data_IF_951513603059
#
_entry.id   IF_951513603059
#
_cell.length_a   1.000
_cell.length_b   1.000
_cell.length_c   1.000
_cell.angle_alpha   90.00
_cell.angle_beta   90.00
_cell.angle_gamma   90.00
#
_symmetry.space_group_name_H-M   'P 1'
#
loop_
_entity.id
_entity.type
_entity.pdbx_description
1 polymer ?
#
# COMPACT_ATOMS: atom_id res chain seq x y z
N UNK A 1 -24.22 -8.55 -14.62
CA UNK A 1 -22.97 -7.92 -14.08
C UNK A 1 -22.52 -6.85 -15.57
N UNK A 2 -22.26 -5.95 -15.03
CA UNK A 2 -21.68 -4.57 -15.72
C UNK A 2 -20.27 -4.53 -15.80
N UNK A 3 -19.91 -5.10 -17.11
CA UNK A 3 -18.32 -5.32 -17.67
C UNK A 3 -17.57 -3.98 -17.88
N UNK A 4 -17.87 -3.10 -16.95
CA UNK A 4 -17.09 -1.71 -16.68
C UNK A 4 -15.23 -2.64 -16.71
N UNK A 5 -14.59 -2.68 -17.72
CA UNK A 5 -13.10 -2.57 -17.95
C UNK A 5 -12.55 -1.29 -17.35
N UNK A 6 -12.19 -1.90 -16.02
CA UNK A 6 -11.42 -0.84 -15.13
C UNK A 6 -10.44 -0.53 -15.58
N UNK A 7 -10.62 1.13 -15.85
CA UNK A 7 -9.04 1.62 -16.52
C UNK A 7 -7.85 1.46 -15.53
N UNK A 8 -6.52 1.61 -15.79
CA UNK A 8 -5.33 1.33 -15.59
C UNK A 8 -5.03 2.63 -14.23
N UNK A 9 -6.02 4.32 -14.58
CA UNK A 9 -5.81 4.90 -14.11
C UNK A 9 -6.67 4.70 -12.61
N UNK A 10 -8.14 4.43 -12.69
CA UNK A 10 -9.15 3.74 -11.64
C UNK A 10 -8.26 3.22 -10.28
N UNK A 11 -7.56 1.91 -10.87
CA UNK A 11 -7.08 1.00 -10.41
C UNK A 11 -5.84 2.07 -9.44
N UNK A 12 -4.69 2.67 -10.38
CA UNK A 12 -3.70 3.17 -9.44
C UNK A 12 -4.34 3.97 -8.58
N UNK A 13 -5.36 5.36 -9.10
CA UNK A 13 -5.50 5.85 -7.81
C UNK A 13 -6.12 5.64 -6.59
N UNK A 14 -6.90 4.53 -6.81
CA UNK A 14 -7.65 3.58 -5.87
C UNK A 14 -6.29 3.28 -4.76
N UNK A 15 -5.50 2.80 -5.57
CA UNK A 15 -4.43 2.30 -4.59
C UNK A 15 -3.55 3.46 -4.20
N UNK A 16 -3.51 4.40 -4.56
CA UNK A 16 -2.95 5.66 -3.60
C UNK A 16 -3.41 5.91 -2.52
N UNK A 17 -5.07 5.77 -2.74
CA UNK A 17 -5.69 6.40 -1.62
C UNK A 17 -6.18 5.15 -0.66
N UNK A 18 -5.87 3.97 -0.77
CA UNK A 18 -5.98 3.16 0.02
C UNK A 18 -4.54 2.90 0.99
N UNK A 19 -3.68 2.94 0.08
CA UNK A 19 -2.31 2.66 0.81
C UNK A 19 -1.44 3.73 0.66
N UNK A 20 -0.84 4.48 -0.42
CA UNK A 20 0.36 5.41 0.24
C UNK A 20 -0.62 6.55 0.76
N UNK A 21 -1.50 7.60 0.86
CA UNK A 21 -2.46 8.15 1.06
C UNK A 21 -2.42 8.01 3.02
N UNK A 22 -2.80 6.43 3.29
CA UNK A 22 -2.74 6.57 4.81
C UNK A 22 -1.52 6.28 5.43
N UNK A 23 -0.53 5.55 4.45
CA UNK A 23 0.94 5.87 4.74
C UNK A 23 1.40 6.99 5.14
N UNK A 24 1.38 7.62 4.62
CA UNK A 24 2.29 9.10 4.50
C UNK A 24 1.35 9.94 5.30
N UNK A 25 0.09 9.67 5.81
CA UNK A 25 -0.55 10.32 7.36
C UNK A 25 0.40 9.61 8.60
N UNK A 26 0.22 7.95 8.36
CA UNK A 26 0.45 7.33 9.62
C UNK A 26 2.02 7.84 10.11
N UNK A 27 3.25 8.24 8.46
CA UNK A 27 4.27 8.35 9.32
C UNK A 27 4.33 10.10 9.21
N UNK A 28 3.43 10.98 8.95
CA UNK A 28 3.65 12.36 9.61
C UNK A 28 2.92 12.41 10.67
N UNK A 29 1.86 11.72 11.18
CA UNK A 29 1.06 11.92 12.33
C UNK A 29 2.15 11.32 13.27
N UNK A 30 2.26 10.31 13.49
CA UNK A 30 3.79 9.69 14.37
C UNK A 30 4.85 10.46 14.42
N UNK A 31 5.24 10.89 13.80
CA UNK A 31 6.59 11.56 13.54
C UNK A 31 6.57 12.92 14.00
N UNK A 32 5.63 13.62 13.95
CA UNK A 32 4.95 15.39 14.42
C UNK A 32 4.55 14.74 15.89
N UNK A 33 3.51 13.82 16.16
CA UNK A 33 2.91 13.44 17.55
C UNK A 33 3.79 13.22 18.52
N UNK A 34 4.34 12.23 18.35
CA UNK A 34 5.65 11.77 18.91
C UNK A 34 6.45 13.09 19.27
N UNK A 35 7.08 13.63 18.52
CA UNK A 35 7.92 15.00 18.92
C UNK A 35 7.37 15.86 19.64
N UNK A 36 6.46 16.49 19.46
CA UNK A 36 5.94 17.71 19.55
C UNK A 36 5.02 16.91 21.21
N UNK A 37 4.50 16.11 21.23
CA UNK A 37 3.55 15.94 22.93
C UNK A 37 4.77 15.02 23.54
N UNK A 38 5.90 14.44 23.27
CA UNK A 38 6.80 13.18 23.90
C UNK A 38 8.06 13.52 24.30
N UNK A 39 8.04 14.99 23.39
CA UNK A 39 9.42 15.32 23.18
C UNK A 39 10.52 14.46 22.73
N UNK A 40 9.93 13.63 22.09
CA UNK A 40 10.89 12.14 21.33
C UNK A 40 11.26 13.12 20.46
N UNK A 41 13.11 12.64 19.70
CA UNK A 41 13.81 12.82 19.19
C UNK A 41 13.52 12.23 18.01
N UNK A 42 12.98 13.66 17.00
CA UNK A 42 12.14 13.72 15.86
C UNK A 42 12.46 12.65 14.57
N UNK A 43 13.93 12.00 14.77
CA UNK A 43 14.87 10.85 13.34
C UNK A 43 14.18 9.79 14.68
N UNK A 44 13.77 9.63 15.87
CA UNK A 44 13.45 8.45 16.52
C UNK A 44 11.87 8.77 16.47
N UNK A 45 11.56 9.05 16.15
CA UNK A 45 9.71 9.46 15.89
C UNK A 45 9.36 9.08 14.54
N UNK A 46 10.22 9.62 13.83
CA UNK A 46 10.08 9.25 12.08
C UNK A 46 10.57 8.12 11.80
N UNK A 47 11.03 7.25 12.23
CA UNK A 47 11.82 5.79 12.09
C UNK A 47 10.55 5.23 13.01
N UNK A 48 10.01 5.38 14.09
CA UNK A 48 8.53 4.49 14.53
C UNK A 48 7.33 4.86 13.21
N UNK A 49 7.59 6.20 13.07
CA UNK A 49 6.36 6.60 11.77
C UNK A 49 6.44 5.34 10.51
N UNK A 50 8.08 5.30 10.44
CA UNK A 50 7.91 4.37 9.25
C UNK A 50 7.62 3.03 9.50
N UNK A 51 7.71 2.36 10.59
CA UNK A 51 7.47 0.87 11.23
C UNK A 51 6.31 0.78 11.12
N UNK A 52 5.26 1.59 11.43
CA UNK A 52 3.74 2.03 11.55
C UNK A 52 3.46 1.46 9.94
N UNK A 53 3.49 2.89 9.52
CA UNK A 53 3.49 2.81 7.86
C UNK A 53 3.68 1.66 7.22
N UNK A 54 4.35 1.39 7.53
CA UNK A 54 5.07 -0.13 6.74
C UNK A 54 4.20 -1.39 7.00
N UNK A 55 3.69 -1.33 8.23
CA UNK A 55 2.86 -2.15 8.94
C UNK A 55 1.54 -2.20 8.43
N UNK A 56 0.96 -1.04 8.23
CA UNK A 56 0.31 -1.22 7.52
C UNK A 56 -0.25 -1.05 5.74
N UNK A 57 1.56 -0.05 5.37
CA UNK A 57 1.19 -0.92 3.81
C UNK A 57 1.04 -2.28 3.51
N UNK A 58 1.78 -3.27 4.73
CA UNK A 58 1.38 -4.71 4.04
C UNK A 58 0.43 -5.03 4.25
N UNK A 59 -0.52 -4.68 4.97
CA UNK A 59 -2.03 -4.87 4.96
C UNK A 59 -3.11 -4.43 4.19
N UNK A 60 -2.56 -2.97 3.56
CA UNK A 60 -3.66 -2.19 2.94
C UNK A 60 -3.48 -2.45 1.50
N UNK A 61 -1.69 -3.11 1.21
CA UNK A 61 -1.76 -3.17 -0.33
C UNK A 61 -2.23 -4.75 -0.55
N UNK A 62 -2.27 -5.94 -0.01
CA UNK A 62 -2.98 -6.90 0.17
C UNK A 62 -4.48 -6.98 -0.26
N UNK A 63 -5.14 -5.85 0.66
CA UNK A 63 -6.32 -5.27 0.52
C UNK A 63 -6.77 -4.79 -1.36
N UNK A 64 -5.77 -4.45 -1.73
CA UNK A 64 -5.74 -3.38 -2.71
C UNK A 64 -5.71 -4.65 -3.63
N UNK A 65 -4.51 -5.44 -3.86
CA UNK A 65 -4.08 -6.57 -4.54
C UNK A 65 -5.79 -7.24 -4.84
N UNK A 66 -6.19 -8.13 -3.44
CA UNK A 66 -7.47 -8.51 -3.72
C UNK A 66 -8.51 -7.59 -4.22
N UNK A 67 -8.94 -7.05 -3.85
CA UNK A 67 -9.70 -5.97 -4.37
C UNK A 67 -9.39 -6.28 -6.43
N UNK A 68 -8.43 -5.79 -6.33
CA UNK A 68 -8.11 -5.66 -8.19
C UNK A 68 -8.41 -6.95 -8.74
N UNK A 69 -7.85 -8.36 -8.02
CA UNK A 69 -8.30 -9.68 -8.79
C UNK A 69 -9.67 -9.88 -8.62
N UNK A 70 -10.74 -9.07 -7.58
CA UNK A 70 -12.02 -9.51 -7.68
C UNK A 70 -12.57 -8.97 -8.72
N UNK A 71 -12.01 -8.15 -9.64
CA UNK A 71 -12.26 -7.34 -10.51
C UNK A 71 -11.93 -7.45 -11.92
N UNK A 72 -11.37 -8.83 -12.03
CA UNK A 72 -10.76 -9.29 -13.16
C UNK A 72 -9.51 -8.68 -13.78
N UNK A 73 -8.68 -7.95 -12.93
CA UNK A 73 -7.72 -7.27 -13.38
C UNK A 73 -6.74 -8.26 -13.27
N UNK A 74 -5.87 -8.49 -14.78
CA UNK A 74 -4.54 -9.62 -14.84
C UNK A 74 -3.83 -9.32 -14.15
N UNK A 75 -2.81 -10.53 -13.70
CA UNK A 75 -2.00 -10.13 -12.44
C UNK A 75 -0.65 -9.29 -13.24
N UNK A 76 -0.25 -9.65 -14.56
CA UNK A 76 0.66 -9.18 -15.47
C UNK A 76 0.48 -7.39 -15.33
N UNK A 77 -0.42 -7.20 -15.36
CA UNK A 77 -1.02 -5.56 -15.50
C UNK A 77 -1.30 -5.12 -14.55
N UNK A 78 -1.70 -5.72 -13.19
CA UNK A 78 -1.91 -5.08 -12.39
C UNK A 78 -0.55 -4.69 -11.27
N UNK A 79 0.73 -5.69 -11.67
CA UNK A 79 1.98 -4.98 -11.16
C UNK A 79 2.73 -4.18 -12.10
N UNK A 80 2.42 -4.29 -12.99
CA UNK A 80 2.66 -2.78 -13.94
C UNK A 80 2.38 -1.57 -13.70
N UNK A 81 0.90 -1.59 -13.40
CA UNK A 81 0.33 -0.74 -12.42
C UNK A 81 1.06 -0.07 -10.91
N UNK A 82 0.80 -1.18 -10.35
CA UNK A 82 1.23 -1.39 -8.75
C UNK A 82 2.59 -0.80 -8.97
N UNK A 83 3.81 -1.09 -9.50
CA UNK A 83 5.21 -0.47 -9.97
C UNK A 83 5.38 0.91 -9.78
N UNK A 84 4.51 1.29 -11.09
CA UNK A 84 4.65 2.93 -11.40
C UNK A 84 3.52 3.73 -10.99
N UNK A 85 2.71 3.05 -9.87
CA UNK A 85 2.06 3.77 -8.25
C UNK A 85 2.93 3.42 -7.58
N UNK A 86 4.30 3.29 -7.39
CA UNK A 86 5.07 2.79 -6.07
C UNK A 86 4.51 1.87 -5.04
N UNK A 87 3.13 1.27 -5.46
CA UNK A 87 2.42 0.36 -4.62
C UNK A 87 2.84 -1.37 -4.59
N UNK A 88 3.64 -1.52 -5.18
CA UNK A 88 4.05 -2.67 -5.14
C UNK A 88 5.96 -3.09 -5.54
N UNK A 89 6.55 -3.28 -5.29
CA UNK A 89 8.16 -3.39 -5.76
C UNK A 89 8.67 -4.44 -6.48
N UNK A 90 7.82 -5.64 -6.58
CA UNK A 90 8.20 -7.23 -7.08
C UNK A 90 6.77 -7.63 -7.78
N UNK A 91 6.99 -8.20 -8.36
CA UNK A 91 5.85 -9.96 -9.06
C UNK A 91 5.38 -10.56 -7.67
N UNK A 92 6.31 -10.65 -6.91
CA UNK A 92 6.34 -11.69 -6.05
C UNK A 92 5.67 -11.05 -4.91
N UNK A 93 5.45 -9.86 -4.22
CA UNK A 93 4.77 -9.08 -3.57
C UNK A 93 3.23 -9.10 -4.13
N UNK A 94 2.89 -9.53 -5.47
CA UNK A 94 1.60 -9.51 -6.07
C UNK A 94 1.39 -10.57 -5.87
N UNK A 95 2.29 -12.05 -6.53
CA UNK A 95 2.22 -13.30 -6.21
C UNK A 95 1.73 -14.12 -5.06
N UNK A 96 2.66 -13.41 -3.61
CA UNK A 96 1.74 -13.69 -2.59
C UNK A 96 0.65 -13.43 -2.31
N UNK A 97 -0.06 -12.76 -2.21
CA UNK A 97 -1.50 -12.32 -2.15
C UNK A 97 -2.36 -13.28 -2.87
N UNK A 98 -1.90 -13.63 -4.66
CA UNK A 98 -2.74 -13.86 -5.23
C UNK A 98 -2.69 -15.41 -5.31
N UNK A 99 -0.96 -15.85 -5.16
CA UNK A 99 -1.37 -17.16 -4.70
C UNK A 99 -1.58 -18.14 -3.54
N UNK A 100 -0.65 -17.37 -2.53
CA UNK A 100 -0.45 -17.96 -1.58
C UNK A 100 -1.62 -17.11 -0.22
N UNK A 101 -2.55 -16.43 -0.69
CA UNK A 101 -3.16 -15.39 -0.02
C UNK A 101 -2.57 -14.90 1.25
N UNK A 102 -1.11 -14.64 1.29
CA UNK A 102 -0.23 -13.96 2.89
C UNK A 102 -0.19 -12.39 2.51
N UNK A 103 0.08 -12.22 3.55
CA UNK A 103 0.33 -10.49 3.62
C UNK A 103 1.98 -10.32 3.11
N UNK A 104 2.12 -9.12 2.23
CA UNK A 104 3.57 -9.45 1.66
C UNK A 104 4.48 -8.21 2.63
N UNK A 105 5.57 -9.17 3.00
CA UNK A 105 6.36 -8.27 3.49
C UNK A 105 7.86 -8.29 2.71
N UNK A 106 8.82 -7.12 2.13
CA UNK A 106 9.94 -7.28 1.88
C UNK A 106 10.52 -7.60 2.67
#
# INVERSE_FOLDING_TARGET
MNNKNLSDYDISLRGQLLVNLPVIFIIIFTAFGLSMFLDLNFKIALLIGMILGWSYWSYSVKKWIQWATKNDVDVNRLVKIGKRGLLVWSKNTVETVTKYNKTPFI
#
